data_IF_068597325784
#
_entry.id   IF_068597325784
#
_cell.length_a   1.000
_cell.length_b   1.000
_cell.length_c   1.000
_cell.angle_alpha   90.00
_cell.angle_beta   90.00
_cell.angle_gamma   90.00
#
_symmetry.space_group_name_H-M   'P 1'
#
loop_
_entity.id
_entity.type
_entity.pdbx_description
1 polymer ?
#
# COMPACT_ATOMS: atom_id res chain seq x y z
N UNK A 1 3.90 -23.95 -14.39
CA UNK A 1 4.63 -23.31 -14.57
C UNK A 1 4.56 -22.33 -13.08
N UNK A 2 5.40 -23.12 -12.00
CA UNK A 2 5.54 -22.01 -10.96
C UNK A 2 5.90 -20.80 -10.86
N UNK A 3 5.60 -20.07 -11.86
CA UNK A 3 6.26 -18.49 -11.22
C UNK A 3 6.29 -18.17 -9.86
N UNK A 4 7.30 -18.36 -9.15
CA UNK A 4 6.99 -17.47 -7.74
C UNK A 4 7.34 -15.63 -8.54
N UNK A 5 5.65 -15.12 -7.89
CA UNK A 5 5.77 -13.99 -8.69
C UNK A 5 6.95 -13.25 -7.45
N UNK A 6 7.10 -12.13 -8.23
CA UNK A 6 8.84 -11.46 -8.12
C UNK A 6 8.52 -10.79 -6.60
N UNK A 7 6.86 -10.49 -6.59
CA UNK A 7 6.44 -9.89 -5.08
C UNK A 7 6.85 -10.88 -3.91
N UNK A 8 6.27 -12.20 -4.02
CA UNK A 8 6.77 -12.96 -2.70
C UNK A 8 7.63 -13.36 -2.61
N UNK A 9 8.65 -13.03 -3.17
CA UNK A 9 10.07 -13.26 -3.10
C UNK A 9 10.68 -12.49 -2.78
N UNK A 10 9.74 -10.86 -3.26
CA UNK A 10 10.69 -9.50 -2.83
C UNK A 10 10.16 -9.38 -1.30
N UNK A 11 9.71 -9.80 -1.03
CA UNK A 11 8.93 -9.19 0.57
C UNK A 11 8.97 -10.39 1.84
N UNK A 12 8.72 -11.91 1.01
CA UNK A 12 9.28 -12.91 1.98
C UNK A 12 7.92 -13.65 2.54
N UNK A 13 7.19 -13.50 1.44
CA UNK A 13 5.61 -13.63 1.85
C UNK A 13 5.44 -14.75 0.86
N UNK A 14 4.03 -15.33 1.30
CA UNK A 14 3.49 -16.74 0.55
C UNK A 14 2.51 -16.38 -0.32
N UNK A 15 1.26 -15.31 -0.62
CA UNK A 15 0.75 -14.86 -1.18
C UNK A 15 0.97 -13.66 -1.87
N UNK A 16 0.68 -13.28 -3.16
CA UNK A 16 1.20 -11.59 -3.80
C UNK A 16 0.07 -10.94 -3.49
N UNK A 17 0.00 -10.78 -1.84
CA UNK A 17 -0.96 -10.21 -1.25
C UNK A 17 -0.86 -9.18 -0.35
N UNK A 18 -1.28 -7.92 -0.55
CA UNK A 18 -0.85 -6.88 0.16
C UNK A 18 -1.97 -6.19 0.69
N UNK A 19 -1.64 -6.18 2.40
CA UNK A 19 -3.28 -5.70 2.53
C UNK A 19 -2.90 -3.56 2.63
N UNK A 20 -3.84 -2.90 2.08
CA UNK A 20 -2.89 -1.21 2.06
C UNK A 20 -3.22 -1.34 3.26
N UNK A 21 -2.28 0.29 3.22
CA UNK A 21 -1.89 1.08 4.77
C UNK A 21 -3.14 1.94 4.42
N UNK A 22 -4.18 1.80 5.15
CA UNK A 22 -5.30 3.10 5.26
C UNK A 22 -5.57 3.71 6.38
N UNK A 23 -5.46 4.72 6.27
CA UNK A 23 -5.75 5.82 7.46
C UNK A 23 -6.86 5.32 8.67
N UNK A 24 -6.51 5.56 9.47
CA UNK A 24 -7.19 5.13 10.92
C UNK A 24 -7.96 3.94 10.68
N UNK A 25 -7.65 3.29 10.04
CA UNK A 25 -8.10 1.44 9.60
C UNK A 25 -6.89 0.62 9.98
N UNK A 26 -6.15 0.80 9.46
CA UNK A 26 -4.99 -0.19 9.87
C UNK A 26 -3.53 -0.03 10.81
N UNK A 27 -4.13 -0.76 11.25
CA UNK A 27 -3.35 -0.22 12.52
C UNK A 27 -2.43 -1.81 13.11
N UNK A 28 -1.92 -2.22 13.78
CA UNK A 28 -1.16 -3.18 13.88
C UNK A 28 -1.90 -4.37 14.05
N UNK A 29 -3.03 -4.46 15.01
CA UNK A 29 -3.97 -5.68 14.43
C UNK A 29 -3.88 -6.54 13.59
N UNK A 30 -4.49 -5.74 12.37
CA UNK A 30 -4.88 -5.63 11.06
C UNK A 30 -3.24 -6.36 10.05
N UNK A 31 -2.41 -5.90 10.80
CA UNK A 31 -1.05 -5.99 9.65
C UNK A 31 -0.34 -7.35 9.61
N UNK A 32 -0.78 -7.37 11.44
CA UNK A 32 -0.17 -8.70 11.92
C UNK A 32 -0.76 -10.01 11.82
N UNK A 33 -2.15 -9.45 11.35
CA UNK A 33 -3.03 -10.95 10.82
C UNK A 33 -2.75 -11.23 9.57
N UNK A 34 -2.53 -10.33 8.93
CA UNK A 34 -2.78 -10.79 6.88
C UNK A 34 -1.13 -11.32 7.08
N UNK A 35 -0.05 -10.74 8.02
CA UNK A 35 1.35 -11.14 7.74
C UNK A 35 1.22 -12.64 8.39
N UNK A 36 0.99 -12.98 9.43
CA UNK A 36 0.70 -14.40 10.00
C UNK A 36 -0.27 -14.96 9.03
N UNK A 37 -1.35 -14.86 8.52
CA UNK A 37 -2.26 -15.24 7.02
C UNK A 37 -1.19 -15.68 5.89
N UNK A 38 0.24 -14.94 6.03
CA UNK A 38 0.84 -15.40 4.54
C UNK A 38 0.56 -14.07 3.77
N UNK A 39 0.08 -13.08 3.43
CA UNK A 39 -0.08 -11.67 2.75
C UNK A 39 1.21 -10.95 3.25
N UNK A 40 1.07 -9.49 3.02
CA UNK A 40 1.84 -8.68 3.66
C UNK A 40 1.04 -7.41 4.34
N UNK A 41 1.04 -7.22 5.62
CA UNK A 41 0.24 -6.30 5.96
C UNK A 41 0.85 -5.17 6.52
N UNK A 42 0.30 -3.74 6.06
CA UNK A 42 0.68 -2.54 6.33
C UNK A 42 0.06 -1.50 7.43
N UNK A 43 0.81 -0.71 8.35
CA UNK A 43 0.51 -0.07 9.01
C UNK A 43 0.61 1.15 8.28
N UNK A 44 -0.42 1.77 8.53
CA UNK A 44 -1.27 3.22 8.05
C UNK A 44 -0.71 3.97 8.93
N UNK A 45 0.33 4.74 8.54
CA UNK A 45 0.99 5.99 9.15
C UNK A 45 0.38 7.25 9.13
N UNK A 46 -0.05 7.45 7.88
CA UNK A 46 -1.19 8.64 7.47
C UNK A 46 -1.57 9.63 8.44
N UNK A 47 -2.35 8.75 9.76
CA UNK A 47 -3.05 9.48 10.76
C UNK A 47 -2.57 9.39 12.02
N UNK A 48 -0.90 8.98 11.88
CA UNK A 48 -0.46 8.40 13.48
C UNK A 48 0.02 9.98 13.91
N UNK A 49 0.24 10.38 15.02
CA UNK A 49 1.53 10.71 15.59
C UNK A 49 2.48 10.09 15.58
N UNK A 50 3.93 10.42 15.89
CA UNK A 50 5.10 9.34 15.64
C UNK A 50 5.02 8.47 17.11
N UNK A 51 4.37 9.26 17.80
CA UNK A 51 4.57 7.96 19.19
C UNK A 51 3.25 7.01 19.28
N UNK A 52 1.79 7.19 18.47
CA UNK A 52 1.19 6.14 18.30
C UNK A 52 2.21 5.37 17.43
N UNK A 53 2.46 5.94 16.23
CA UNK A 53 3.14 5.16 15.24
C UNK A 53 4.57 3.97 15.42
N UNK A 54 4.92 4.64 16.74
CA UNK A 54 6.33 3.87 17.43
C UNK A 54 5.63 1.94 18.07
N UNK A 55 4.25 2.54 18.76
CA UNK A 55 3.49 1.86 19.41
C UNK A 55 2.93 0.79 18.47
N UNK A 56 2.25 1.47 17.58
CA UNK A 56 1.74 0.45 16.58
C UNK A 56 3.15 -0.80 16.18
N UNK A 57 3.84 0.07 15.85
CA UNK A 57 5.22 -1.18 15.29
C UNK A 57 5.71 -1.92 16.17
N UNK A 58 5.69 -1.43 17.09
CA UNK A 58 6.15 -2.51 18.26
C UNK A 58 5.05 -3.41 18.69
N UNK A 59 3.95 -3.57 18.76
CA UNK A 59 2.69 -4.25 19.12
C UNK A 59 2.86 -4.88 17.60
N UNK A 60 3.20 -4.74 16.36
CA UNK A 60 2.82 -5.29 15.47
C UNK A 60 4.48 -6.46 15.12
N UNK A 61 5.48 -5.94 15.81
CA UNK A 61 6.62 -6.86 15.96
C UNK A 61 6.42 -8.13 17.06
N UNK A 62 5.62 -7.52 18.07
CA UNK A 62 5.30 -8.63 19.25
C UNK A 62 4.33 -9.47 18.89
N UNK A 63 3.19 -9.13 18.07
CA UNK A 63 2.33 -10.10 17.34
C UNK A 63 2.40 -10.95 16.57
N UNK A 64 3.78 -10.94 15.62
CA UNK A 64 3.81 -11.43 14.28
C UNK A 64 6.09 -11.62 14.04
N UNK A 65 6.06 -12.51 13.70
CA UNK A 65 7.77 -12.97 13.15
C UNK A 65 7.68 -13.20 12.01
N UNK A 66 6.44 -12.71 11.19
CA UNK A 66 6.31 -12.90 9.45
C UNK A 66 6.54 -11.14 9.40
N UNK A 67 7.20 -10.91 7.93
CA UNK A 67 7.33 -9.54 7.28
C UNK A 67 5.93 -8.82 7.29
N UNK A 68 6.12 -7.65 7.58
CA UNK A 68 5.19 -6.62 7.72
C UNK A 68 5.53 -5.20 6.76
N UNK A 69 5.12 -4.13 6.80
CA UNK A 69 5.42 -3.00 6.55
C UNK A 69 4.61 -1.95 6.89
N UNK A 70 4.82 -0.56 6.41
CA UNK A 70 4.90 0.63 6.73
C UNK A 70 4.00 1.27 5.60
N UNK A 71 2.69 1.88 5.45
CA UNK A 71 2.64 2.59 4.61
C UNK A 71 2.59 4.53 5.12
N UNK A 72 3.43 5.35 4.58
CA UNK A 72 4.06 6.37 4.66
C UNK A 72 3.57 7.64 2.94
N UNK A 73 2.67 8.17 3.57
CA UNK A 73 2.33 9.42 2.52
C UNK A 73 3.16 10.44 2.70
N UNK A 74 4.25 10.92 1.90
CA UNK A 74 5.41 11.70 2.07
C UNK A 74 4.74 13.30 2.20
N UNK A 75 3.88 13.67 2.03
CA UNK A 75 3.34 14.86 2.05
C UNK A 75 2.77 15.65 3.75
N UNK A 76 2.75 14.02 4.69
CA UNK A 76 2.21 15.34 6.20
C UNK A 76 3.40 14.99 6.91
N UNK A 77 2.69 15.94 8.10
CA UNK A 77 3.36 16.67 8.44
C UNK A 77 4.60 15.46 9.64
N UNK A 78 5.71 16.00 10.17
CA UNK A 78 6.26 15.39 11.08
C UNK A 78 7.19 13.97 10.46
N UNK A 79 7.32 14.38 9.05
CA UNK A 79 7.80 13.21 8.42
C UNK A 79 8.75 13.01 8.86
N UNK A 80 9.96 13.27 9.16
CA UNK A 80 11.57 13.37 9.65
C UNK A 80 11.43 12.20 10.92
N UNK A 81 10.40 12.87 12.04
CA UNK A 81 10.19 11.82 13.13
C UNK A 81 9.67 10.39 12.69
N UNK A 82 8.80 10.39 11.68
CA UNK A 82 8.38 9.24 11.34
C UNK A 82 9.58 8.18 10.79
N UNK A 83 10.35 8.94 9.68
CA UNK A 83 10.99 8.16 9.02
C UNK A 83 12.34 8.06 9.98
N UNK A 84 12.65 8.65 11.09
CA UNK A 84 13.44 8.35 12.31
C UNK A 84 13.37 7.25 12.69
N UNK A 85 12.05 6.88 13.43
CA UNK A 85 11.32 5.84 13.91
C UNK A 85 11.55 4.36 12.87
N UNK A 86 10.91 4.81 11.77
CA UNK A 86 11.54 3.42 10.69
C UNK A 86 12.77 2.76 10.56
N UNK A 87 13.76 3.95 10.32
CA UNK A 87 15.05 3.56 10.75
C UNK A 87 15.60 3.03 11.83
N UNK A 88 14.98 3.30 13.39
CA UNK A 88 15.55 3.13 14.94
C UNK A 88 14.80 1.62 15.05
N UNK A 89 13.70 1.59 14.15
CA UNK A 89 12.92 0.12 14.26
C UNK A 89 13.20 -0.99 13.86
N UNK A 90 14.07 -0.29 12.62
CA UNK A 90 14.49 -1.34 11.64
C UNK A 90 13.01 -2.20 10.87
N UNK A 91 12.27 -1.30 10.31
CA UNK A 91 11.17 -1.98 9.91
C UNK A 91 11.58 -2.19 8.39
N UNK A 92 10.99 -3.32 8.11
CA UNK A 92 11.76 -4.30 6.59
C UNK A 92 10.99 -3.84 5.39
N UNK A 93 9.97 -3.04 5.21
CA UNK A 93 9.63 -2.64 4.22
C UNK A 93 8.66 -1.55 4.17
N UNK A 94 8.86 -0.60 3.62
CA UNK A 94 8.26 1.38 3.48
C UNK A 94 7.58 0.83 2.05
N UNK A 95 6.70 1.32 2.00
CA UNK A 95 5.71 1.47 1.34
C UNK A 95 5.32 3.71 1.30
N UNK A 96 6.11 4.29 0.18
CA UNK A 96 5.61 5.84 0.16
C UNK A 96 4.44 6.19 -0.97
N UNK A 97 4.03 7.16 -0.13
CA UNK A 97 2.67 7.60 -1.61
C UNK A 97 3.12 9.39 -1.10
N UNK A 98 2.19 10.00 -2.28
CA UNK A 98 2.00 11.14 -2.42
C UNK A 98 3.00 12.06 -1.87
N UNK A 99 3.99 12.07 -2.84
CA UNK A 99 5.27 12.90 -2.88
C UNK A 99 5.76 12.69 -3.50
N UNK A 100 7.67 13.11 -3.14
CA UNK A 100 8.50 13.05 -4.15
C UNK A 100 9.36 11.99 -3.91
N UNK A 101 9.45 10.61 -4.85
CA UNK A 101 10.18 9.14 -3.94
C UNK A 101 11.43 9.19 -3.61
N UNK A 102 11.99 10.25 -4.50
CA UNK A 102 13.24 10.69 -3.97
C UNK A 102 13.92 10.65 -3.33
N UNK A 103 13.02 11.77 -2.14
CA UNK A 103 13.44 12.44 -0.75
C UNK A 103 13.71 11.28 0.20
N UNK A 104 13.01 10.65 0.39
CA UNK A 104 13.57 9.36 1.07
C UNK A 104 14.29 7.90 0.78
N UNK A 105 13.90 7.83 -0.50
CA UNK A 105 13.97 6.03 -1.06
C UNK A 105 15.87 6.50 -0.94
N UNK A 106 16.97 7.16 -1.01
CA UNK A 106 18.25 6.48 -0.90
C UNK A 106 18.53 6.57 0.84
N UNK A 107 17.99 7.19 1.31
CA UNK A 107 18.07 6.77 2.83
C UNK A 107 17.59 5.25 3.39
N UNK A 108 16.62 5.22 2.81
CA UNK A 108 15.90 4.24 3.40
C UNK A 108 16.27 2.54 3.26
N UNK A 109 17.07 2.90 1.41
CA UNK A 109 17.87 1.88 0.47
C UNK A 109 18.84 1.85 1.49
N UNK A 110 19.66 2.69 1.75
CA UNK A 110 21.32 2.44 2.62
C UNK A 110 21.09 1.72 4.10
N UNK A 111 19.86 1.53 4.49
CA UNK A 111 19.18 1.02 5.73
C UNK A 111 18.97 -0.31 5.33
N UNK A 112 19.45 -0.43 4.38
CA UNK A 112 18.80 -1.56 3.52
C UNK A 112 17.04 -2.16 3.99
N UNK A 113 16.37 -0.91 3.63
CA UNK A 113 14.97 -1.36 3.62
C UNK A 113 14.04 -1.67 2.48
N UNK A 114 13.23 -2.43 2.40
CA UNK A 114 12.47 -2.48 0.87
C UNK A 114 11.63 -1.36 0.91
N UNK A 115 11.77 -0.44 -0.63
CA UNK A 115 10.99 0.61 -0.87
C UNK A 115 10.09 0.29 -1.77
N UNK A 116 8.57 0.56 -1.74
CA UNK A 116 7.86 0.25 -2.49
C UNK A 116 7.24 1.70 -2.63
N UNK A 117 6.80 2.59 -4.10
CA UNK A 117 5.74 3.86 -4.10
C UNK A 117 4.90 3.53 -5.01
N UNK A 118 3.93 4.06 -4.40
CA UNK A 118 2.33 4.38 -4.84
C UNK A 118 2.48 5.03 -5.76
N UNK A 119 1.72 4.90 -7.34
CA UNK A 119 1.64 5.60 -8.61
C UNK A 119 0.48 5.97 -9.09
N UNK A 120 -0.26 6.83 -9.70
CA UNK A 120 -1.34 6.85 -10.56
C UNK A 120 -1.35 6.97 -11.95
N UNK A 121 0.29 6.95 -12.12
CA UNK A 121 0.52 7.34 -14.11
C UNK A 121 1.68 6.55 -13.91
N UNK A 122 2.01 6.31 -15.28
CA UNK A 122 3.35 5.61 -16.14
C UNK A 122 4.28 6.73 -16.09
N UNK A 123 4.42 8.29 -15.81
CA UNK A 123 5.08 9.22 -15.33
C UNK A 123 5.92 8.94 -14.37
N UNK A 124 4.58 8.75 -13.03
CA UNK A 124 5.04 8.37 -11.37
C UNK A 124 5.77 7.53 -11.18
N UNK A 125 5.56 5.92 -12.37
CA UNK A 125 6.01 4.91 -12.07
C UNK A 125 7.67 4.82 -12.66
N UNK A 126 7.77 5.98 -13.22
CA UNK A 126 9.20 6.22 -14.23
C UNK A 126 10.12 7.28 -13.29
N UNK A 127 9.51 8.04 -12.61
CA UNK A 127 10.02 8.89 -11.85
C UNK A 127 10.73 7.97 -10.51
N UNK A 128 9.12 6.73 -10.16
CA UNK A 128 9.82 6.18 -8.81
C UNK A 128 11.18 4.90 -9.17
N UNK A 129 10.86 4.61 -10.65
CA UNK A 129 12.01 3.43 -10.90
C UNK A 129 13.78 4.49 -10.65
N UNK A 130 13.21 5.76 -11.06
CA UNK A 130 14.47 6.59 -11.42
C UNK A 130 15.01 7.05 -9.98
N UNK A 131 13.89 6.93 -8.77
CA UNK A 131 14.69 6.93 -7.41
C UNK A 131 15.08 5.97 -6.77
N UNK A 132 15.15 4.83 -7.14
CA UNK A 132 15.80 3.36 -6.90
C UNK A 132 14.85 2.69 -6.09
N UNK A 133 13.37 2.94 -5.87
CA UNK A 133 12.67 2.13 -5.16
C UNK A 133 12.60 0.67 -5.88
N UNK A 134 12.12 -0.76 -5.22
CA UNK A 134 12.39 -1.83 -5.38
C UNK A 134 10.73 -2.63 -6.09
N UNK A 135 9.83 -1.87 -5.62
CA UNK A 135 8.45 -1.91 -6.73
C UNK A 135 7.97 -0.91 -6.62
N UNK A 136 6.72 -1.21 -7.40
CA UNK A 136 5.91 0.35 -7.80
C UNK A 136 4.01 -0.61 -7.19
N UNK A 137 3.22 0.26 -6.86
CA UNK A 137 1.96 -0.07 -6.57
C UNK A 137 1.38 1.02 -7.51
N UNK A 138 0.85 0.37 -9.01
CA UNK A 138 -0.03 1.11 -9.92
C UNK A 138 -1.42 1.18 -9.10
N UNK A 139 -1.99 2.56 -8.39
CA UNK A 139 -3.06 2.41 -7.63
C UNK A 139 -4.26 3.39 -9.19
N UNK A 140 -4.64 2.73 -9.52
CA UNK A 140 -6.09 2.87 -10.45
C UNK A 140 -7.39 4.23 -9.69
N UNK A 141 -7.75 4.81 -10.04
CA UNK A 141 -8.85 5.70 -9.56
C UNK A 141 -10.04 5.15 -8.75
N UNK A 142 -10.43 3.89 -8.99
CA UNK A 142 -11.49 3.06 -8.51
C UNK A 142 -10.91 2.48 -6.78
N UNK A 143 -9.53 2.90 -6.34
CA UNK A 143 -9.50 3.18 -5.14
C UNK A 143 -9.97 3.79 -4.33
N UNK A 144 -10.33 3.40 -2.92
CA UNK A 144 -10.76 4.35 -1.99
C UNK A 144 -9.68 5.58 -1.17
N UNK A 145 -9.95 6.61 -0.93
CA UNK A 145 -8.94 7.85 -0.40
C UNK A 145 -8.24 8.63 -1.33
N UNK A 146 -7.49 9.34 -1.02
CA UNK A 146 -6.81 10.06 -2.38
C UNK A 146 -6.89 9.62 -3.50
N UNK A 147 -6.99 10.09 -4.80
CA UNK A 147 -7.01 9.10 -6.00
C UNK A 147 -5.79 10.22 -6.30
N UNK A 148 -5.23 9.56 -7.61
CA UNK A 148 -4.42 10.34 -8.99
C UNK A 148 -5.21 11.15 -9.73
N UNK A 149 -4.86 12.61 -10.00
CA UNK A 149 -5.67 13.44 -10.84
C UNK A 149 -6.23 12.37 -12.20
N UNK A 150 -5.28 12.04 -12.74
CA UNK A 150 -5.74 11.45 -14.06
C UNK A 150 -6.94 10.58 -14.24
N UNK A 151 -7.59 10.02 -13.11
CA UNK A 151 -8.39 9.44 -13.55
C UNK A 151 -8.70 8.20 -14.37
N UNK A 152 -7.16 7.47 -14.18
CA UNK A 152 -7.12 6.24 -14.89
C UNK A 152 -7.73 4.88 -13.98
N UNK A 153 -8.14 4.48 -15.14
CA UNK A 153 -8.95 3.19 -14.52
C UNK A 153 -7.64 2.21 -14.19
N UNK A 154 -8.22 1.19 -13.22
CA UNK A 154 -6.94 0.11 -13.02
C UNK A 154 -6.70 -0.91 -14.09
N UNK A 155 -7.79 -1.40 -14.74
CA UNK A 155 -7.57 -2.06 -16.03
C UNK A 155 -7.21 -1.11 -17.16
N UNK A 156 -6.65 0.07 -17.38
CA UNK A 156 -6.31 0.41 -18.32
C UNK A 156 -4.65 1.10 -17.57
N UNK A 157 -4.26 1.58 -16.47
CA UNK A 157 -3.25 1.99 -15.74
C UNK A 157 -2.16 0.82 -15.51
N UNK A 158 -2.56 -0.91 -15.69
CA UNK A 158 -1.82 -1.90 -14.95
C UNK A 158 -0.59 -2.45 -16.59
N UNK A 159 -1.50 -2.17 -17.53
CA UNK A 159 -0.79 -2.69 -18.54
C UNK A 159 0.15 -1.56 -19.05
N UNK A 160 -0.40 -0.31 -19.30
CA UNK A 160 0.20 1.19 -19.63
C UNK A 160 1.48 0.95 -18.54
N UNK A 161 1.25 0.64 -17.23
CA UNK A 161 2.63 0.72 -16.44
C UNK A 161 3.97 -0.01 -16.69
N UNK A 162 3.06 -1.47 -16.64
CA UNK A 162 3.98 -2.74 -16.89
C UNK A 162 4.83 -2.73 -18.52
N UNK A 163 4.02 -2.24 -19.29
CA UNK A 163 4.80 -1.75 -20.29
C UNK A 163 6.23 -0.87 -20.28
N UNK A 164 5.94 0.17 -19.82
CA UNK A 164 7.10 1.35 -19.52
C UNK A 164 7.99 0.44 -18.38
N UNK A 165 7.53 -0.22 -17.14
CA UNK A 165 9.00 -0.78 -16.25
C UNK A 165 9.25 -2.25 -16.11
N UNK A 166 9.97 -2.32 -15.83
CA UNK A 166 10.48 -3.65 -15.28
C UNK A 166 10.72 -4.20 -14.00
N UNK A 167 10.31 -3.25 -13.06
CA UNK A 167 9.95 -2.98 -11.54
C UNK A 167 8.89 -3.93 -11.52
N UNK A 168 8.90 -4.86 -10.31
CA UNK A 168 7.95 -5.61 -9.82
C UNK A 168 6.78 -4.66 -9.47
N UNK A 169 5.45 -5.03 -10.18
CA UNK A 169 4.67 -4.22 -10.20
C UNK A 169 3.02 -4.85 -9.25
N UNK A 170 2.81 -4.30 -8.39
CA UNK A 170 1.34 -4.29 -7.55
C UNK A 170 0.36 -3.85 -7.96
N UNK A 171 -1.11 -4.24 -8.17
CA UNK A 171 -2.13 -4.05 -8.88
C UNK A 171 -2.89 -3.34 -7.62
N UNK A 172 -3.24 -2.38 -7.55
CA UNK A 172 -4.46 -1.52 -6.39
C UNK A 172 -5.60 -0.65 -7.09
N UNK A 173 -6.57 -0.50 -6.53
CA UNK A 173 -7.54 -0.44 -6.94
C UNK A 173 -8.97 -0.92 -7.17
N UNK A 174 -10.25 -1.10 -6.90
CA UNK A 174 -11.14 -1.71 -7.26
C UNK A 174 -11.22 -3.37 -7.30
N UNK A 175 -10.06 -3.49 -6.84
CA UNK A 175 -9.67 -4.99 -6.31
C UNK A 175 -9.89 -5.67 -5.09
N UNK A 176 -11.16 -6.70 -4.83
CA UNK A 176 -11.53 -7.12 -3.68
C UNK A 176 -12.07 -8.92 -3.56
N UNK A 177 -11.40 -9.64 -4.96
CA UNK A 177 -11.84 -10.81 -5.13
C UNK A 177 -10.85 -11.65 -5.77
N UNK A 178 -11.03 -12.70 -5.77
CA UNK A 178 -9.47 -13.66 -6.28
C UNK A 178 -9.91 -13.57 -8.27
N UNK A 179 -11.39 -13.31 -8.70
CA UNK A 179 -11.63 -12.92 -9.93
C UNK A 179 -10.82 -11.36 -10.57
N UNK A 180 -10.85 -10.66 -9.47
CA UNK A 180 -10.25 -9.23 -9.23
C UNK A 180 -8.68 -9.30 -9.44
N UNK A 181 -8.46 -10.25 -8.72
CA UNK A 181 -6.74 -10.74 -8.58
C UNK A 181 -6.04 -11.16 -9.52
N UNK A 182 -6.81 -12.60 -10.25
CA UNK A 182 -6.47 -13.26 -11.41
C UNK A 182 -6.35 -11.76 -12.48
N UNK A 183 -7.46 -11.44 -12.79
CA UNK A 183 -7.70 -9.97 -14.05
C UNK A 183 -6.44 -9.13 -13.94
N UNK A 184 -6.29 -8.54 -12.51
CA UNK A 184 -5.08 -7.75 -12.50
C UNK A 184 -3.29 -8.73 -13.07
N UNK A 185 -3.65 -9.57 -12.58
CA UNK A 185 -2.34 -10.85 -12.52
C UNK A 185 -2.13 -10.92 -14.60
N UNK A 186 -3.35 -11.03 -14.76
CA UNK A 186 -3.94 -11.34 -16.80
C UNK A 186 -3.33 -10.05 -17.34
N UNK A 187 -3.29 -8.70 -16.74
CA UNK A 187 -2.90 -7.31 -17.43
C UNK A 187 -1.34 -7.05 -16.87
N UNK A 188 -0.65 -7.92 -16.39
CA UNK A 188 0.51 -7.94 -15.85
C UNK A 188 1.57 -7.46 -14.65
N UNK A 189 0.37 -7.70 -13.63
CA UNK A 189 0.55 -7.80 -12.24
C UNK A 189 1.41 -8.56 -11.63
N UNK A 190 2.17 -8.36 -11.00
CA UNK A 190 2.82 -9.47 -9.72
C UNK A 190 2.18 -9.76 -8.41
N UNK A 191 1.86 -8.78 -7.88
CA UNK A 191 0.70 -9.04 -6.97
C UNK A 191 -0.02 -8.00 -6.92
N UNK A 192 -1.44 -7.81 -5.69
CA UNK A 192 -1.70 -6.84 -5.75
C UNK A 192 -2.06 -6.41 -4.19
N UNK A 193 -2.35 -4.93 -4.30
CA UNK A 193 -2.61 -4.31 -2.69
C UNK A 193 -4.46 -4.29 -2.96
N UNK A 194 -4.92 -4.45 -1.65
CA UNK A 194 -6.52 -4.71 -1.09
C UNK A 194 -6.45 -3.87 -0.13
N UNK A 195 -7.60 -2.61 -0.56
CA UNK A 195 -7.97 -2.06 0.87
C UNK A 195 -9.63 -2.18 1.40
N UNK A 196 -10.67 -1.87 0.66
CA UNK A 196 -12.14 -1.85 1.18
C UNK A 196 -12.60 -3.38 1.69
N UNK A 197 -11.92 -4.20 1.15
CA UNK A 197 -12.08 -6.14 1.64
C UNK A 197 -11.93 -6.11 3.44
N UNK A 198 -10.21 -5.40 3.23
CA UNK A 198 -10.01 -5.52 4.56
C UNK A 198 -10.43 -4.62 5.99
N UNK A 199 -11.18 -3.48 5.30
CA UNK A 199 -11.91 -2.91 6.45
C UNK A 199 -12.97 -3.48 7.24
N UNK A 200 -13.42 -4.42 6.13
CA UNK A 200 -14.76 -4.92 6.74
C UNK A 200 -14.13 -6.62 7.99
N UNK A 201 -12.97 -6.35 8.53
CA UNK A 201 -12.11 -7.75 8.83
C UNK A 201 -12.61 -6.96 10.48
N UNK A 202 -12.60 -8.04 11.66
CA UNK A 202 -12.60 -7.91 12.83
C UNK A 202 -11.50 -6.77 13.13
N UNK A 203 -10.19 -7.35 12.55
CA UNK A 203 -9.02 -6.80 13.11
C UNK A 203 -8.59 -4.84 12.65
N UNK A 204 -9.60 -4.58 11.57
CA UNK A 204 -9.67 -3.68 11.52
C UNK A 204 -9.50 -2.44 12.13
N UNK A 205 -9.35 -1.01 12.38
CA UNK A 205 -9.18 -0.66 13.55
C UNK A 205 -10.37 0.72 13.55
N UNK A 206 -10.87 0.72 12.36
CA UNK A 206 -11.86 2.15 12.21
C UNK A 206 -13.46 1.44 12.51
N UNK A 207 -14.04 2.63 12.75
CA UNK A 207 -15.05 2.62 13.93
C UNK A 207 -15.98 1.41 13.27
N UNK A 208 -17.37 0.70 14.05
CA UNK A 208 -17.83 -0.52 13.67
C UNK A 208 -19.30 0.34 12.87
N UNK A 209 -19.56 1.44 12.51
CA UNK A 209 -20.37 1.97 11.97
C UNK A 209 -19.60 2.30 10.24
N UNK A 210 -18.46 2.18 10.04
CA UNK A 210 -17.98 2.44 8.62
C UNK A 210 -17.63 1.16 8.24
N UNK A 211 -17.33 -0.13 9.10
CA UNK A 211 -17.01 -1.18 8.77
C UNK A 211 -18.76 -1.19 8.28
N UNK A 212 -19.74 -1.49 9.00
CA UNK A 212 -21.38 -1.71 8.51
C UNK A 212 -21.63 -1.09 7.05
N UNK A 213 -21.04 0.37 7.24
CA UNK A 213 -21.41 0.81 5.96
C UNK A 213 -20.37 0.31 4.34
N UNK A 214 -19.60 0.13 4.60
CA UNK A 214 -18.64 -0.97 3.96
C UNK A 214 -19.53 -2.61 3.87
N UNK A 215 -19.72 -3.12 4.46
CA UNK A 215 -20.66 -4.25 4.24
C UNK A 215 -22.27 -4.11 3.39
N UNK A 216 -22.74 -3.00 4.05
CA UNK A 216 -24.21 -2.65 3.48
C UNK A 216 -23.88 -2.03 1.89
N UNK A 217 -22.86 -1.81 1.32
CA UNK A 217 -22.63 -0.75 0.36
C UNK A 217 -23.40 -1.52 -0.90
N UNK A 218 -23.66 -0.63 -1.99
CA UNK A 218 -24.67 -1.14 -3.22
C UNK A 218 -23.83 -0.28 -3.90
N UNK A 219 -24.08 -0.88 -5.33
CA UNK A 219 -23.94 0.14 -6.71
C UNK A 219 -24.43 1.65 -6.28
N UNK A 220 -23.12 2.64 -6.50
CA UNK A 220 -23.34 3.97 -6.19
C UNK A 220 -22.73 4.26 -5.01
N UNK A 221 -22.43 3.55 -4.02
CA UNK A 221 -22.54 3.82 -2.53
C UNK A 221 -21.24 4.31 -2.47
N UNK A 222 -20.51 4.70 -3.60
CA UNK A 222 -19.38 5.65 -3.52
C UNK A 222 -19.13 6.73 -4.59
N UNK A 223 -18.71 8.05 -4.13
CA UNK A 223 -18.94 9.14 -4.88
C UNK A 223 -16.89 10.06 -5.04
N UNK A 224 -16.95 10.60 -6.39
CA UNK A 224 -15.69 10.86 -6.40
C UNK A 224 -16.16 12.59 -5.32
N UNK A 225 -15.40 12.70 -4.71
CA UNK A 225 -15.76 14.14 -4.09
C UNK A 225 -14.38 15.20 -3.71
N UNK A 226 -14.59 16.49 -3.77
CA UNK A 226 -13.47 16.83 -3.20
C UNK A 226 -12.26 17.59 -4.62
N UNK A 227 -12.56 17.33 -5.60
CA UNK A 227 -11.66 17.60 -6.72
C UNK A 227 -11.05 18.63 -6.71
N UNK A 228 -11.55 19.87 -5.86
CA UNK A 228 -11.04 21.12 -5.95
C UNK A 228 -10.13 21.09 -5.05
N UNK A 229 -9.74 20.12 -3.84
CA UNK A 229 -8.99 20.46 -2.98
C UNK A 229 -7.92 19.96 -3.62
N UNK A 230 -6.73 20.35 -3.32
CA UNK A 230 -5.07 20.53 -4.00
C UNK A 230 -5.13 18.57 -2.90
N UNK A 231 -4.45 18.31 -4.23
CA UNK A 231 -4.29 17.12 -3.63
C UNK A 231 -3.31 16.80 -2.92
N UNK A 232 -2.98 16.10 -2.15
CA UNK A 232 -2.27 15.62 -1.10
C UNK A 232 -0.55 14.82 -2.00
#
# INVERSE_FOLDING_TARGET
>A
MNRRTDITALFGIRYPIVQAGMVWTSGWRLASAVSNAGGLGLIGAGSMHPDTFLTHIRKCKAATNKPFGVNVPLLYPQMDDIMAIILKEKVPIVFTSAGNPASWTPTLKAAGITVVHVVSSVKFALKAEAAGVDAVVAEGFEAGGHNGREETTTFALIPMVRKATALPLIAAGGIATGAGMLAAMALGADGVQVGSRFVASEEAACHPRFKQAVLDAQERSTLLTLKELTPV
#
